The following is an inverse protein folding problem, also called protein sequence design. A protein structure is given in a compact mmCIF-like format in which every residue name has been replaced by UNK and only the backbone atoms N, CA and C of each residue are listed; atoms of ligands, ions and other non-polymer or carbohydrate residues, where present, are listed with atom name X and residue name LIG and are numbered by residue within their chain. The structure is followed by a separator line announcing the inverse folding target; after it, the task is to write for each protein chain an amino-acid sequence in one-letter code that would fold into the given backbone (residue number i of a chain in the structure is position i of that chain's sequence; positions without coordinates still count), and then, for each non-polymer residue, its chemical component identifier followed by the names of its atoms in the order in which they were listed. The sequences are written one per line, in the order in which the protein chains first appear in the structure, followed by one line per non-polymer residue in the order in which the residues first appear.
data_IF_801378696467
#
_entry.id   IF_801378696467
#
_cell.length_a   1.000
_cell.length_b   1.000
_cell.length_c   1.000
_cell.angle_alpha   90.00
_cell.angle_beta   90.00
_cell.angle_gamma   90.00
#
_symmetry.space_group_name_H-M   'P 1'
#
loop_
_entity.id
_entity.type
_entity.pdbx_description
1 polymer ?
#
# COMPACT_ATOMS: atom_id res chain seq x y z
N UNK A 1 -10.48 0.70 -3.30
CA UNK A 1 -9.44 1.46 -2.58
C UNK A 1 -8.99 2.41 -2.53
N UNK A 2 -8.42 3.20 -1.64
CA UNK A 2 -8.06 4.72 -1.53
C UNK A 2 -6.37 4.57 -0.84
N UNK A 3 -5.48 4.55 -1.07
CA UNK A 3 -3.89 4.58 -0.70
C UNK A 3 -3.77 6.83 -0.24
N UNK A 4 -3.59 7.15 0.69
CA UNK A 4 -3.56 8.20 0.95
C UNK A 4 -2.63 8.14 1.74
N UNK A 5 -1.61 10.03 1.66
CA UNK A 5 -0.78 10.38 2.99
C UNK A 5 -1.82 10.56 4.09
N UNK A 6 -0.99 10.95 5.31
CA UNK A 6 -1.40 11.04 6.58
C UNK A 6 -2.37 12.52 6.35
N UNK A 7 -2.02 13.65 5.85
CA UNK A 7 -2.19 15.04 5.40
C UNK A 7 -4.01 14.97 4.93
N UNK A 8 -3.82 14.00 3.72
CA UNK A 8 -4.59 13.83 3.06
C UNK A 8 -6.17 13.15 3.74
N UNK A 9 -5.92 12.13 4.66
CA UNK A 9 -6.65 11.38 5.31
C UNK A 9 -7.16 12.33 6.45
N UNK A 10 -6.04 13.05 7.11
CA UNK A 10 -6.59 14.57 8.31
C UNK A 10 -8.05 15.14 7.53
N UNK A 11 -7.74 15.99 5.88
CA UNK A 11 -8.46 16.65 5.48
C UNK A 11 -9.64 15.53 5.02
N UNK A 12 -10.13 14.36 4.74
CA UNK A 12 -10.97 13.86 4.55
C UNK A 12 -11.80 13.55 5.75
N UNK A 13 -11.22 13.81 6.84
CA UNK A 13 -11.51 13.37 8.21
C UNK A 13 -12.16 14.82 8.63
N UNK A 14 -11.68 15.50 8.44
CA UNK A 14 -12.38 17.15 8.68
C UNK A 14 -13.50 17.59 7.80
N UNK A 15 -13.65 16.69 6.59
CA UNK A 15 -14.56 16.92 6.19
C UNK A 15 -15.84 16.83 6.04
N UNK A 16 -15.62 15.58 7.07
CA UNK A 16 -16.56 14.51 7.82
C UNK A 16 -17.16 13.83 6.76
N UNK A 17 -16.53 13.23 5.92
CA UNK A 17 -16.80 12.14 5.02
C UNK A 17 -16.16 10.67 4.78
N UNK A 18 -15.45 10.94 5.64
CA UNK A 18 -14.48 9.22 6.06
C UNK A 18 -15.47 9.07 7.21
N UNK A 19 -15.47 7.69 7.57
CA UNK A 19 -16.53 7.39 8.37
C UNK A 19 -14.92 6.35 8.94
N UNK A 20 -14.45 6.60 10.40
CA UNK A 20 -13.45 6.03 11.04
C UNK A 20 -14.18 4.95 11.99
N UNK A 21 -15.22 4.71 11.99
CA UNK A 21 -16.08 3.71 13.03
C UNK A 21 -15.49 2.28 12.66
N UNK A 22 -15.38 1.76 11.39
CA UNK A 22 -14.56 0.68 10.70
C UNK A 22 -13.20 0.17 11.55
N UNK A 23 -12.95 1.54 11.45
CA UNK A 23 -10.99 1.35 11.95
C UNK A 23 -10.56 1.59 13.49
N UNK A 24 -11.78 1.82 14.15
CA UNK A 24 -12.21 1.75 15.35
C UNK A 24 -12.33 0.16 16.01
N UNK A 25 -12.21 -0.51 15.50
CA UNK A 25 -12.35 -2.14 15.90
C UNK A 25 -12.31 -2.41 16.86
N UNK A 26 -12.87 -3.47 17.88
CA UNK A 26 -12.73 -3.98 19.46
C UNK A 26 -11.66 -4.03 20.02
N UNK A 27 -10.49 -4.89 18.73
CA UNK A 27 -9.14 -5.24 19.32
C UNK A 27 -8.59 -4.36 19.79
N UNK A 28 -8.69 -3.12 20.44
CA UNK A 28 -7.57 -2.54 21.20
C UNK A 28 -6.22 -2.99 21.76
N UNK A 29 -6.04 -4.20 21.79
CA UNK A 29 -4.77 -4.98 21.39
C UNK A 29 -3.69 -4.98 20.57
N UNK A 30 -3.97 -4.24 19.65
CA UNK A 30 -3.38 -4.43 18.42
C UNK A 30 -2.40 -2.50 18.43
N UNK A 31 -1.23 -3.04 18.45
CA UNK A 31 0.32 -2.18 18.28
C UNK A 31 -0.27 -1.36 17.52
N UNK A 32 -0.62 -0.07 17.11
CA UNK A 32 -1.34 1.01 16.08
C UNK A 32 -0.28 0.83 14.78
N UNK A 33 1.11 0.73 14.97
CA UNK A 33 1.83 0.58 14.19
C UNK A 33 1.79 0.07 13.08
N UNK A 34 0.84 -1.06 13.35
CA UNK A 34 0.51 -2.01 11.94
C UNK A 34 -0.61 -2.02 11.41
N UNK A 35 -1.70 -0.86 12.07
CA UNK A 35 -2.52 -0.79 11.13
C UNK A 35 -2.86 0.60 10.60
N UNK A 36 -2.49 0.43 8.91
CA UNK A 36 -2.57 1.69 7.89
C UNK A 36 -4.56 1.95 7.51
N UNK A 37 -5.04 1.05 8.23
CA UNK A 37 -6.43 1.36 7.61
C UNK A 37 -7.24 2.37 8.46
N UNK A 38 -7.37 3.22 7.45
CA UNK A 38 -8.61 4.75 8.16
C UNK A 38 -9.83 4.95 8.54
N UNK A 39 -10.41 3.96 7.70
CA UNK A 39 -11.72 4.02 7.55
C UNK A 39 -11.97 3.86 6.45
N UNK A 40 -13.60 3.99 5.89
CA UNK A 40 -14.14 3.95 4.41
C UNK A 40 -15.27 5.22 4.31
N UNK A 41 -14.52 5.41 2.98
CA UNK A 41 -15.32 6.74 2.78
C UNK A 41 -16.58 6.32 1.83
N UNK A 42 -17.73 6.87 2.59
CA UNK A 42 -18.82 7.15 1.96
C UNK A 42 -19.50 5.71 1.93
N UNK A 43 -19.14 4.72 2.67
CA UNK A 43 -19.34 3.66 3.30
C UNK A 43 -19.33 2.49 2.13
N UNK A 44 -18.52 3.17 0.86
CA UNK A 44 -18.20 1.96 -0.47
C UNK A 44 -16.68 1.89 -0.29
N UNK A 45 -15.68 2.93 0.17
CA UNK A 45 -14.37 2.89 -0.77
C UNK A 45 -13.06 2.68 0.69
N UNK A 46 -12.57 1.95 0.78
CA UNK A 46 -11.89 1.72 2.34
C UNK A 46 -10.29 2.28 1.80
N UNK A 47 -10.53 3.29 2.66
CA UNK A 47 -8.93 4.28 2.92
C UNK A 47 -8.21 3.32 3.71
N UNK A 48 -6.72 3.75 3.24
CA UNK A 48 -5.10 3.35 3.94
C UNK A 48 -4.66 4.50 3.92
N UNK A 49 -3.93 4.43 4.36
CA UNK A 49 -2.98 5.48 5.37
C UNK A 49 -1.30 4.80 4.99
N UNK A 50 -0.48 5.60 3.95
CA UNK A 50 0.66 5.19 3.84
C UNK A 50 1.50 6.47 4.69
N UNK A 51 2.36 5.94 6.07
CA UNK A 51 2.88 6.70 6.80
C UNK A 51 4.67 7.29 6.06
N UNK A 52 4.93 6.41 5.14
CA UNK A 52 6.06 6.93 4.60
C UNK A 52 6.49 7.54 3.29
N UNK A 53 4.49 8.08 3.18
CA UNK A 53 4.09 8.93 1.92
C UNK A 53 4.38 10.39 2.48
N UNK A 54 4.97 11.12 3.82
CA UNK A 54 4.91 11.94 4.15
C UNK A 54 5.84 12.87 3.68
N UNK A 55 5.60 13.82 2.51
CA UNK A 55 6.18 14.19 1.55
C UNK A 55 6.50 16.22 2.18
N UNK A 56 7.64 16.74 2.07
CA UNK A 56 7.63 17.62 2.95
C UNK A 56 7.19 18.74 1.83
N UNK A 57 6.69 18.49 0.76
CA UNK A 57 6.44 19.85 0.18
C UNK A 57 5.42 19.58 0.04
N UNK A 58 4.62 20.87 -0.50
CA UNK A 58 2.75 21.29 -1.12
C UNK A 58 2.43 20.33 -1.70
N UNK A 59 2.72 19.48 -1.98
CA UNK A 59 2.13 18.74 -3.19
C UNK A 59 1.94 16.99 -2.33
N UNK A 60 0.93 17.00 -1.81
CA UNK A 60 0.37 15.31 -1.97
C UNK A 60 -0.58 14.53 -2.66
N UNK A 61 -0.34 13.35 -2.70
CA UNK A 61 -0.85 12.60 -3.79
C UNK A 61 -1.38 11.14 -2.48
N UNK A 62 -2.89 11.27 -3.37
CA UNK A 62 -3.43 9.72 -3.09
C UNK A 62 -3.71 9.08 -4.58
N UNK A 63 -3.74 7.83 -4.36
CA UNK A 63 -3.95 6.70 -5.47
C UNK A 63 -5.14 6.16 -5.21
N UNK A 64 -5.94 5.74 -6.21
CA UNK A 64 -7.13 5.02 -5.99
C UNK A 64 -6.79 3.12 -6.89
N UNK A 65 -7.04 2.48 -6.22
CA UNK A 65 -7.10 1.32 -6.57
C UNK A 65 -8.51 0.28 -6.78
N UNK A 66 -8.38 -0.46 -7.91
CA UNK A 66 -9.76 -1.47 -8.15
C UNK A 66 -8.92 -2.64 -7.70
N UNK A 67 -10.16 -3.49 -7.71
CA UNK A 67 -9.85 -4.71 -7.77
C UNK A 67 -10.79 -5.36 -8.00
N UNK A 68 -11.29 -6.39 -8.32
CA UNK A 68 -12.37 -7.16 -8.80
C UNK A 68 -12.53 -8.20 -8.26
N UNK A 69 -14.02 -9.19 -8.04
CA UNK A 69 -14.22 -10.06 -7.70
C UNK A 69 -13.34 -11.06 -7.69
N UNK A 70 -13.19 -11.25 -9.27
CA UNK A 70 -12.14 -12.60 -9.81
C UNK A 70 -10.32 -12.40 -9.60
N UNK A 71 -10.02 -13.07 -8.90
CA UNK A 71 -8.53 -13.22 -8.96
C UNK A 71 -7.57 -12.37 -9.52
N UNK A 72 -8.11 -12.77 -11.36
CA UNK A 72 -7.40 -12.42 -12.50
C UNK A 72 -7.32 -11.08 -12.86
N UNK A 73 -8.86 -10.29 -12.06
CA UNK A 73 -9.17 -8.90 -12.21
C UNK A 73 -8.64 -7.84 -10.81
N UNK A 74 -7.12 -7.90 -11.12
CA UNK A 74 -6.35 -6.96 -10.40
C UNK A 74 -5.06 -6.75 -11.05
N UNK A 75 -4.60 -4.64 -10.59
CA UNK A 75 -3.93 -4.66 -11.12
C UNK A 75 -2.01 -5.13 -11.13
N UNK A 76 -1.80 -5.73 -10.16
CA UNK A 76 -0.39 -6.34 -9.60
C UNK A 76 -0.50 -7.56 -8.65
N UNK A 77 -0.07 -8.39 -9.02
CA UNK A 77 -0.10 -9.92 -8.83
C UNK A 77 0.91 -9.69 -7.49
N UNK A 78 0.73 -10.60 -6.51
CA UNK A 78 1.87 -10.17 -5.84
C UNK A 78 2.42 -12.36 -5.50
N UNK A 79 3.27 -12.83 -6.14
CA UNK A 79 3.34 -13.97 -5.82
C UNK A 79 4.61 -14.31 -5.14
N UNK A 80 4.21 -14.97 -3.60
CA UNK A 80 4.92 -15.07 -2.49
C UNK A 80 5.74 -16.86 -2.95
N UNK A 81 7.00 -17.37 -3.42
CA UNK A 81 7.56 -18.73 -3.21
C UNK A 81 7.95 -19.52 -2.10
N UNK A 82 8.54 -18.49 -1.53
CA UNK A 82 9.28 -18.56 0.05
C UNK A 82 8.83 -17.21 0.77
N UNK A 83 8.12 -17.79 1.78
CA UNK A 83 7.41 -17.15 2.87
C UNK A 83 8.37 -16.30 3.44
N UNK A 84 8.40 -15.12 4.62
CA UNK A 84 9.52 -14.87 5.49
C UNK A 84 9.57 -15.61 6.12
N UNK A 85 11.39 -16.42 6.19
CA UNK A 85 12.06 -17.13 7.27
C UNK A 85 12.96 -16.45 7.96
N UNK A 86 13.11 -16.61 9.39
CA UNK A 86 14.38 -16.06 9.76
C UNK A 86 15.26 -17.58 10.23
N UNK A 87 16.70 -17.11 9.97
CA UNK A 87 17.69 -18.60 9.53
C UNK A 87 19.11 -17.83 10.94
N UNK A 88 18.88 -18.93 11.75
CA UNK A 88 19.79 -18.40 12.94
C UNK A 88 21.09 -19.27 12.38
N UNK A 89 22.30 -18.77 12.60
CA UNK A 89 23.58 -19.50 12.49
C UNK A 89 24.36 -19.02 13.78
N UNK A 90 25.46 -19.63 14.19
CA UNK A 90 26.63 -19.42 15.07
C UNK A 90 27.95 -19.19 13.97
N UNK A 91 28.65 -18.05 14.01
CA UNK A 91 29.63 -18.01 13.19
C UNK A 91 31.15 -18.71 13.81
N UNK A 92 31.53 -19.17 12.44
CA UNK A 92 32.27 -20.53 12.50
C UNK A 92 33.99 -19.89 13.34
N UNK A 93 33.96 -18.40 13.16
CA UNK A 93 35.35 -18.03 13.66
C UNK A 93 35.21 -16.89 14.47
N UNK A 94 34.07 -16.12 15.19
CA UNK A 94 33.44 -15.45 16.11
C UNK A 94 32.69 -16.04 16.75
N UNK A 95 32.24 -17.00 17.16
CA UNK A 95 31.43 -18.02 17.82
C UNK A 95 29.87 -17.07 18.83
N UNK A 96 29.70 -15.97 17.45
CA UNK A 96 28.72 -15.19 17.56
C UNK A 96 27.33 -15.52 16.99
N UNK A 97 26.63 -15.28 17.65
CA UNK A 97 24.93 -15.51 16.93
C UNK A 97 24.82 -14.39 15.81
N UNK A 98 24.74 -14.98 14.07
CA UNK A 98 24.10 -14.64 13.34
C UNK A 98 22.57 -14.42 13.04
N UNK A 99 22.11 -13.33 12.58
CA UNK A 99 20.33 -13.81 12.42
C UNK A 99 20.11 -13.33 11.18
N UNK A 100 19.62 -14.21 9.87
CA UNK A 100 20.09 -13.77 8.82
C UNK A 100 18.04 -14.11 8.58
N UNK A 101 17.31 -13.03 7.69
CA UNK A 101 15.74 -13.11 7.05
C UNK A 101 16.03 -12.98 5.86
N UNK A 102 15.40 -14.07 5.31
CA UNK A 102 15.67 -14.21 3.67
C UNK A 102 13.78 -14.84 3.15
N UNK A 103 13.86 -14.43 2.29
CA UNK A 103 12.20 -14.43 1.38
C UNK A 103 12.78 -14.20 -0.17
N UNK A 104 11.80 -15.31 -0.81
CA UNK A 104 11.89 -15.13 -2.16
C UNK A 104 10.57 -14.87 -2.98
N UNK A 105 9.80 -13.71 -3.47
CA UNK A 105 8.60 -13.46 -3.83
C UNK A 105 8.46 -12.72 -5.58
N UNK A 106 7.84 -12.92 -6.19
CA UNK A 106 7.65 -12.67 -7.79
C UNK A 106 6.55 -10.94 -7.30
N UNK A 107 6.84 -10.32 -8.09
CA UNK A 107 5.45 -9.12 -8.36
C UNK A 107 5.29 -8.68 -9.88
N UNK A 108 4.35 -8.74 -10.93
CA UNK A 108 4.30 -8.41 -11.75
C UNK A 108 2.82 -7.88 -11.89
N UNK A 109 2.97 -6.58 -13.23
CA UNK A 109 1.85 -5.88 -12.91
C UNK A 109 1.02 -6.76 -13.98
N UNK A 110 -0.55 -6.47 -14.09
CA UNK A 110 -1.23 -6.89 -15.17
C UNK A 110 -0.93 -6.71 -16.71
N UNK A 111 -0.62 -7.50 -17.02
CA UNK A 111 0.05 -7.30 -18.91
C UNK A 111 -0.94 -6.69 -19.71
N UNK A 112 -2.65 -7.03 -19.48
CA UNK A 112 -3.77 -6.08 -19.66
C UNK A 112 -3.86 -4.79 -19.35
N UNK A 113 -3.56 -4.06 -18.25
CA UNK A 113 -3.48 -3.03 -18.16
C UNK A 113 -2.71 -1.83 -19.67
N UNK A 114 -3.31 -0.89 -19.39
CA UNK A 114 -2.76 -0.12 -20.56
C UNK A 114 -1.24 1.23 -20.16
N UNK A 115 -0.13 0.48 -20.70
CA UNK A 115 0.78 1.56 -20.67
C UNK A 115 2.37 0.59 -20.29
N UNK A 116 2.49 -0.22 -20.28
CA UNK A 116 3.32 -1.56 -20.29
C UNK A 116 4.16 -0.83 -21.94
N UNK A 117 5.33 -0.29 -21.80
CA UNK A 117 5.89 -0.23 -22.84
C UNK A 117 6.62 -1.40 -23.17
N UNK A 118 6.20 -2.29 -24.22
CA UNK A 118 6.77 -3.29 -24.45
C UNK A 118 8.34 -3.10 -24.36
N UNK A 119 9.03 -4.46 -23.45
CA UNK A 119 10.32 -5.01 -23.77
C UNK A 119 10.82 -4.23 -22.15
N UNK A 120 10.13 -2.81 -21.54
CA UNK A 120 11.44 -2.22 -20.57
C UNK A 120 10.54 -2.32 -18.94
N UNK A 121 9.51 -2.44 -18.86
CA UNK A 121 8.59 -3.91 -17.57
C UNK A 121 8.40 -1.85 -17.46
N UNK A 122 7.90 -0.90 -17.98
CA UNK A 122 8.08 0.60 -17.65
C UNK A 122 6.41 0.85 -17.96
N UNK A 123 5.65 1.08 -16.91
CA UNK A 123 4.32 1.66 -16.71
C UNK A 123 4.05 2.96 -17.43
N UNK A 124 3.40 3.04 -18.10
CA UNK A 124 3.50 4.65 -18.71
C UNK A 124 2.46 5.51 -17.72
N UNK A 125 2.90 6.49 -17.23
CA UNK A 125 2.03 7.10 -16.11
C UNK A 125 0.55 8.03 -16.65
N UNK A 126 0.09 6.93 -15.44
CA UNK A 126 -1.46 7.69 -15.93
C UNK A 126 -2.50 6.91 -17.03
N UNK A 127 -1.84 5.82 -17.31
CA UNK A 127 -2.00 4.48 -18.48
C UNK A 127 -2.92 3.84 -17.80
N UNK A 128 -2.80 3.31 -16.56
CA UNK A 128 -3.33 2.08 -15.74
C UNK A 128 -4.58 2.02 -15.73
N UNK A 129 -5.40 0.95 -15.88
CA UNK A 129 -6.50 1.23 -16.13
C UNK A 129 -7.19 0.60 -14.56
N UNK A 130 -5.94 -0.01 -13.38
CA UNK A 130 -6.62 -0.29 -12.11
C UNK A 130 -6.35 0.71 -10.89
N UNK A 131 -5.34 1.98 -11.23
CA UNK A 131 -4.50 2.28 -10.46
C UNK A 131 -4.83 3.92 -10.83
N UNK A 132 -4.73 4.67 -10.29
CA UNK A 132 -5.26 6.44 -10.57
C UNK A 132 -4.09 7.11 -9.19
N UNK A 133 -3.27 8.01 -9.69
CA UNK A 133 -2.63 9.11 -8.76
C UNK A 133 -3.26 9.95 -9.32
N UNK A 134 -3.57 10.40 -8.25
CA UNK A 134 -4.42 11.84 -8.42
C UNK A 134 -3.67 13.51 -7.74
N UNK A 135 -3.26 13.87 -7.94
CA UNK A 135 -2.27 15.08 -7.39
C UNK A 135 -3.37 15.93 -6.40
N UNK A 136 -2.98 16.31 -4.83
CA UNK A 136 -3.56 17.46 -4.25
C UNK A 136 -3.10 18.45 -3.87
N UNK A 137 -3.58 19.95 -3.97
CA UNK A 137 -2.79 20.95 -4.55
C UNK A 137 -3.24 21.75 -3.18
N UNK A 138 -2.70 22.68 -2.48
CA UNK A 138 -3.11 23.76 -1.29
C UNK A 138 -4.14 22.80 -0.41
N UNK A 139 -3.81 21.86 0.41
CA UNK A 139 -4.41 21.53 1.60
C UNK A 139 -3.64 21.80 2.40
N UNK A 140 -2.63 22.78 2.61
CA UNK A 140 -2.52 23.86 3.66
C UNK A 140 -2.07 25.35 3.18
#
# INVERSE_FOLDING_TARGET
MILCSADVASALTMAGVLDYTPALNANLNVDDTGNTFAGVLQGKYRVYIDPYSANVSDTQYYVVGYKGSSPYDAGLFYCPYVPLQMVRAVGENTFQPKIGFKTRYGMVANPFAEGLTQGLGRIKANANRYYRRVKVLNLM
#
